data_IF_330371520166
#
_entry.id   IF_330371520166
#
_cell.length_a   1.000
_cell.length_b   1.000
_cell.length_c   1.000
_cell.angle_alpha   90.00
_cell.angle_beta   90.00
_cell.angle_gamma   90.00
#
_symmetry.space_group_name_H-M   'P 1'
#
loop_
_entity.id
_entity.type
_entity.pdbx_description
1 polymer ?
#
# COMPACT_ATOMS: atom_id res chain seq x y z
N UNK A 1 31.51 -11.51 2.98
CA UNK A 1 31.80 -11.19 4.71
C UNK A 1 30.33 -10.38 4.67
N UNK A 2 29.57 -9.54 5.24
CA UNK A 2 28.65 -8.79 5.68
C UNK A 2 27.57 -9.78 5.86
N UNK A 3 27.18 -10.81 5.30
CA UNK A 3 25.69 -11.48 5.91
C UNK A 3 25.89 -12.20 7.05
N UNK A 4 27.79 -12.98 7.18
CA UNK A 4 27.90 -13.67 8.54
C UNK A 4 28.14 -12.93 9.54
N UNK A 5 28.83 -11.45 9.44
CA UNK A 5 28.44 -10.49 10.70
C UNK A 5 27.22 -9.83 10.97
N UNK A 6 26.37 -10.19 10.10
CA UNK A 6 24.67 -10.10 10.65
C UNK A 6 23.95 -10.57 11.40
N UNK A 7 24.60 -12.22 10.59
CA UNK A 7 23.81 -13.67 11.42
C UNK A 7 24.76 -13.81 12.74
N UNK A 8 25.89 -12.88 12.99
CA UNK A 8 26.77 -13.28 14.58
C UNK A 8 25.94 -11.82 15.18
N UNK A 9 25.64 -11.09 14.34
CA UNK A 9 25.23 -10.29 15.18
C UNK A 9 23.81 -10.62 15.78
N UNK A 10 22.70 -11.35 15.17
CA UNK A 10 21.48 -11.79 15.50
C UNK A 10 21.72 -13.17 16.61
N UNK A 11 23.05 -13.86 16.54
CA UNK A 11 23.27 -14.76 17.56
C UNK A 11 23.48 -14.57 19.16
N UNK A 12 24.17 -13.47 18.80
CA UNK A 12 24.85 -12.52 20.10
C UNK A 12 23.78 -11.53 20.42
N UNK A 13 22.36 -11.46 19.94
CA UNK A 13 21.21 -10.83 20.47
C UNK A 13 20.38 -11.79 21.14
N UNK A 14 20.32 -13.05 20.17
CA UNK A 14 19.86 -14.03 21.15
C UNK A 14 20.38 -14.47 22.39
N UNK A 15 21.62 -15.04 22.11
CA UNK A 15 22.13 -15.29 23.31
C UNK A 15 22.11 -14.08 24.86
N UNK A 16 22.29 -13.04 24.78
CA UNK A 16 21.54 -11.98 25.79
C UNK A 16 20.53 -12.59 25.94
N UNK A 17 19.85 -12.35 25.19
CA UNK A 17 18.05 -12.39 25.58
C UNK A 17 17.67 -13.57 26.49
N UNK A 18 18.47 -14.83 26.06
CA UNK A 18 18.21 -16.12 27.15
C UNK A 18 18.85 -15.75 28.35
N UNK A 19 20.21 -15.00 28.40
CA UNK A 19 20.83 -14.69 29.77
C UNK A 19 19.97 -13.62 30.50
N UNK A 20 19.32 -13.09 29.57
CA UNK A 20 18.65 -12.20 30.96
C UNK A 20 17.51 -12.13 31.10
N UNK A 21 16.35 -13.04 30.72
CA UNK A 21 15.11 -13.09 30.25
C UNK A 21 14.22 -14.62 30.43
N UNK A 22 15.76 -15.28 30.71
CA UNK A 22 15.49 -16.78 32.05
C UNK A 22 15.41 -17.79 30.60
N UNK A 23 15.10 -19.54 31.02
CA UNK A 23 15.09 -20.38 30.06
C UNK A 23 13.60 -20.42 29.83
N UNK A 24 12.93 -20.17 30.26
CA UNK A 24 11.46 -20.38 30.67
C UNK A 24 10.72 -19.34 29.64
N UNK A 25 11.00 -19.18 28.80
CA UNK A 25 10.69 -18.26 27.37
C UNK A 25 10.57 -18.33 26.35
N UNK A 26 9.36 -18.73 25.45
CA UNK A 26 9.50 -19.89 24.43
C UNK A 26 10.47 -18.61 23.83
N UNK A 27 11.33 -19.47 22.86
CA UNK A 27 11.98 -18.85 21.63
C UNK A 27 11.90 -17.95 20.78
N UNK A 28 10.75 -18.21 20.21
CA UNK A 28 10.00 -17.38 19.27
C UNK A 28 9.67 -16.11 20.12
N UNK A 29 9.40 -15.76 21.08
CA UNK A 29 9.51 -14.57 21.63
C UNK A 29 10.61 -13.47 22.02
N UNK A 30 11.84 -13.90 21.93
CA UNK A 30 13.19 -13.78 21.95
C UNK A 30 13.73 -12.82 20.64
N UNK A 31 14.16 -11.61 21.35
CA UNK A 31 14.28 -10.37 19.98
C UNK A 31 15.61 -11.05 19.06
N UNK A 32 15.49 -11.68 17.58
CA UNK A 32 16.57 -11.76 16.62
C UNK A 32 17.56 -10.73 16.78
N UNK A 33 16.97 -9.63 16.44
CA UNK A 33 17.34 -8.26 15.70
C UNK A 33 17.35 -7.68 16.55
N UNK A 34 18.86 -6.81 16.66
CA UNK A 34 19.74 -5.85 17.16
C UNK A 34 18.85 -4.67 16.98
N UNK A 35 19.10 -3.50 18.23
CA UNK A 35 18.22 -2.39 18.13
C UNK A 35 18.52 -1.60 17.13
N UNK A 36 19.84 -1.55 16.49
CA UNK A 36 20.00 -0.71 15.03
C UNK A 36 19.26 -1.25 14.17
N UNK A 37 19.92 -2.15 13.70
CA UNK A 37 18.69 -3.31 12.79
C UNK A 37 16.99 -3.04 12.93
N UNK A 38 16.96 -3.06 14.11
CA UNK A 38 14.93 -3.19 14.21
C UNK A 38 14.71 -1.36 13.73
N UNK A 39 15.39 -0.87 14.15
CA UNK A 39 15.16 0.91 13.63
C UNK A 39 15.30 0.89 12.71
N UNK A 40 16.15 0.73 11.72
CA UNK A 40 16.60 0.62 10.44
C UNK A 40 15.50 0.10 9.48
N UNK A 41 14.54 -0.92 9.65
CA UNK A 41 13.43 -1.93 9.24
C UNK A 41 12.42 -0.83 9.30
N UNK A 42 12.33 -0.61 10.66
CA UNK A 42 11.05 -0.16 11.20
C UNK A 42 10.93 1.69 10.72
N UNK A 43 11.74 1.96 10.84
CA UNK A 43 12.23 3.69 10.42
C UNK A 43 12.58 3.96 9.35
N UNK A 44 13.69 3.76 8.83
CA UNK A 44 13.96 4.08 7.42
C UNK A 44 13.45 2.95 5.89
N UNK A 45 13.42 1.67 6.34
CA UNK A 45 12.72 0.88 5.32
C UNK A 45 11.23 0.95 5.31
N UNK A 46 10.06 0.95 6.70
CA UNK A 46 8.82 0.93 6.16
C UNK A 46 8.58 2.16 6.48
N UNK A 47 9.31 3.22 5.90
CA UNK A 47 9.22 4.78 5.33
C UNK A 47 7.82 4.95 4.39
N UNK A 48 7.04 4.69 4.73
CA UNK A 48 5.04 4.82 3.82
C UNK A 48 4.77 6.19 4.11
N UNK A 49 5.39 7.22 4.46
CA UNK A 49 5.12 8.82 5.07
C UNK A 49 4.27 9.54 3.98
N UNK A 50 3.93 8.55 2.80
CA UNK A 50 3.56 9.29 1.51
C UNK A 50 1.41 9.47 2.12
N UNK A 51 1.16 10.35 2.65
CA UNK A 51 0.00 11.12 3.05
C UNK A 51 -0.97 10.10 1.62
N UNK A 52 -1.52 9.30 1.54
CA UNK A 52 -2.99 9.19 0.08
C UNK A 52 -3.94 10.65 0.46
N UNK A 53 -3.71 11.44 -0.47
CA UNK A 53 -4.93 12.36 0.33
C UNK A 53 -6.31 11.85 0.01
N UNK A 54 -6.68 10.94 0.73
CA UNK A 54 -7.89 10.03 0.68
C UNK A 54 -9.04 10.85 0.97
N UNK A 55 -8.94 11.96 0.89
CA UNK A 55 -10.66 13.13 0.98
C UNK A 55 -11.80 12.60 -0.45
N UNK A 56 -11.18 11.66 -1.56
CA UNK A 56 -12.01 11.81 -2.58
C UNK A 56 -11.83 10.10 -3.05
N UNK A 57 -13.54 9.72 -3.33
CA UNK A 57 -13.08 8.25 -4.06
C UNK A 57 -12.41 8.38 -5.35
N UNK A 58 -11.90 7.40 -5.75
CA UNK A 58 -11.93 7.59 -7.40
C UNK A 58 -12.13 7.86 -8.46
N UNK A 59 -13.72 7.34 -8.29
CA UNK A 59 -14.68 8.28 -9.35
C UNK A 59 -14.69 9.70 -9.45
N UNK A 60 -14.48 10.33 -8.23
CA UNK A 60 -14.71 11.76 -8.33
C UNK A 60 -13.37 12.62 -9.07
N UNK A 61 -11.98 11.72 -8.60
CA UNK A 61 -10.88 12.46 -9.48
C UNK A 61 -11.15 12.04 -10.73
N UNK A 62 -11.87 11.21 -11.17
CA UNK A 62 -12.03 11.30 -12.68
C UNK A 62 -12.78 11.73 -13.61
N UNK A 63 -14.27 12.09 -12.64
CA UNK A 63 -15.22 13.09 -12.92
C UNK A 63 -14.38 14.45 -12.86
N UNK A 64 -13.31 14.64 -11.87
CA UNK A 64 -13.03 16.27 -11.86
C UNK A 64 -11.61 16.69 -13.29
N UNK A 65 -11.13 15.13 -13.49
CA UNK A 65 -10.23 15.10 -14.87
C UNK A 65 -11.17 15.34 -16.30
N UNK A 66 -12.59 14.82 -16.31
CA UNK A 66 -13.50 14.93 -17.38
C UNK A 66 -14.07 16.04 -17.55
N UNK A 67 -13.94 16.75 -16.49
CA UNK A 67 -14.33 18.33 -16.39
C UNK A 67 -13.47 19.58 -16.50
N UNK A 68 -11.98 19.00 -16.13
CA UNK A 68 -10.79 19.38 -16.69
C UNK A 68 -10.48 19.55 -17.89
N UNK A 69 -10.64 18.42 -18.32
CA UNK A 69 -9.59 17.61 -20.38
C UNK A 69 -10.57 16.95 -20.76
N UNK A 70 -12.15 17.52 -21.06
CA UNK A 70 -13.42 16.56 -21.39
C UNK A 70 -12.73 15.51 -22.83
N UNK A 71 -12.20 16.48 -23.79
CA UNK A 71 -11.87 15.88 -25.42
C UNK A 71 -10.63 15.09 -25.13
N UNK A 72 -10.07 15.09 -24.10
CA UNK A 72 -8.66 14.35 -23.51
C UNK A 72 -8.84 12.82 -24.00
N UNK A 73 -7.74 12.01 -24.43
CA UNK A 73 -7.83 10.55 -24.78
C UNK A 73 -7.85 9.73 -22.99
N UNK A 74 -8.90 9.00 -22.69
CA UNK A 74 -8.93 8.85 -21.12
C UNK A 74 -8.74 7.02 -21.33
N UNK A 75 -9.46 6.51 -22.49
CA UNK A 75 -9.04 5.02 -22.94
C UNK A 75 -8.80 4.48 -23.89
N UNK A 76 -7.62 3.65 -24.38
CA UNK A 76 -7.45 2.86 -25.80
C UNK A 76 -7.62 1.38 -25.83
N UNK A 77 -8.21 0.81 -26.57
CA UNK A 77 -8.89 -0.85 -26.60
C UNK A 77 -8.71 -1.22 -27.81
N UNK A 78 -7.54 -1.33 -28.19
CA UNK A 78 -7.51 -1.47 -29.81
C UNK A 78 -7.98 -0.55 -30.41
N UNK A 79 -8.42 -0.70 -31.34
CA UNK A 79 -9.16 0.59 -32.46
C UNK A 79 -9.95 1.38 -31.54
N UNK A 80 -10.71 1.15 -30.82
CA UNK A 80 -11.50 1.90 -29.94
C UNK A 80 -10.86 3.20 -29.30
N UNK A 81 -10.89 4.60 -28.68
CA UNK A 81 -11.00 5.56 -28.46
C UNK A 81 -11.78 6.18 -27.42
N UNK A 82 -11.51 6.18 -26.14
CA UNK A 82 -12.77 6.74 -25.42
C UNK A 82 -12.14 8.54 -25.15
N UNK A 83 -12.89 9.41 -25.01
CA UNK A 83 -12.35 10.70 -24.46
C UNK A 83 -12.42 10.47 -22.58
N UNK A 84 -12.55 11.50 -21.86
CA UNK A 84 -12.60 11.30 -20.57
C UNK A 84 -14.14 11.78 -20.63
N UNK A 85 -14.82 12.59 -21.13
CA UNK A 85 -16.28 12.72 -21.73
C UNK A 85 -16.96 11.83 -21.90
N UNK A 86 -16.77 11.09 -23.38
CA UNK A 86 -17.29 9.84 -23.46
C UNK A 86 -17.49 8.49 -22.26
N UNK A 87 -16.13 8.49 -21.67
CA UNK A 87 -16.34 7.45 -20.57
C UNK A 87 -16.82 7.84 -19.41
N UNK A 88 -17.06 9.02 -18.60
CA UNK A 88 -17.80 9.60 -17.82
C UNK A 88 -19.27 9.80 -17.90
N UNK A 89 -19.66 10.14 -19.09
CA UNK A 89 -20.86 9.76 -19.73
C UNK A 89 -21.34 8.17 -19.39
N UNK A 90 -20.54 7.18 -20.10
CA UNK A 90 -20.98 6.06 -20.16
C UNK A 90 -21.14 4.97 -18.50
N UNK A 91 -20.05 5.69 -17.46
CA UNK A 91 -19.94 5.25 -16.65
C UNK A 91 -21.21 5.80 -15.82
N UNK A 92 -21.52 6.95 -15.80
CA UNK A 92 -22.46 7.45 -14.93
C UNK A 92 -24.18 7.15 -15.56
N UNK A 93 -23.91 6.60 -16.93
CA UNK A 93 -25.31 5.77 -17.19
C UNK A 93 -25.53 4.10 -17.00
N UNK A 94 -24.11 3.71 -17.10
CA UNK A 94 -23.86 2.18 -15.91
C UNK A 94 -24.31 2.41 -14.34
N UNK A 95 -24.17 3.30 -14.15
CA UNK A 95 -23.93 3.79 -12.47
C UNK A 95 -25.78 3.90 -12.01
N UNK A 96 -26.60 4.59 -12.98
CA UNK A 96 -27.88 4.48 -12.84
C UNK A 96 -28.68 3.16 -12.77
N UNK A 97 -28.22 2.97 -13.96
CA UNK A 97 -29.11 0.92 -14.07
C UNK A 97 -28.20 0.04 -12.76
N UNK A 98 -27.29 0.19 -12.26
CA UNK A 98 -27.26 -0.25 -11.22
C UNK A 98 -27.80 -0.23 -10.03
N UNK A 99 -28.20 1.12 -9.88
CA UNK A 99 -28.57 1.58 -8.58
C UNK A 99 -29.87 1.33 -9.13
N UNK A 100 -30.73 0.98 -10.38
CA UNK A 100 -32.27 0.72 -10.81
C UNK A 100 -32.26 -0.70 -10.74
N UNK A 101 -31.18 -1.62 -10.50
CA UNK A 101 -32.05 -2.95 -10.04
C UNK A 101 -31.05 -3.15 -8.45
N UNK A 102 -30.78 -2.06 -7.70
CA UNK A 102 -30.85 -2.48 -6.55
C UNK A 102 -29.48 -2.23 -5.45
N UNK A 103 -28.00 -1.98 -6.20
CA UNK A 103 -26.93 -1.78 -6.21
C UNK A 103 -26.69 -1.08 -5.30
N UNK A 104 -26.55 -0.68 -3.97
CA UNK A 104 -26.24 0.12 -3.15
C UNK A 104 -24.55 -0.46 -2.14
N UNK A 105 -24.05 1.01 -1.56
CA UNK A 105 -22.88 0.36 -0.89
C UNK A 105 -23.78 -0.61 0.46
#
# INVERSE_FOLDING_TARGET
ARTIERLAGHWRNLLRAIASQGVDQPVADLPLLGDEEQRLILGRWSRTEGVYPGEHCVHVLIEAQAQRTPEAIALVFGDQTLTYRELDGQANRLAHQLRAMGVGP
#
